data_IF_835695504209
#
_entry.id   IF_835695504209
#
_cell.length_a   1.000
_cell.length_b   1.000
_cell.length_c   1.000
_cell.angle_alpha   90.00
_cell.angle_beta   90.00
_cell.angle_gamma   90.00
#
_symmetry.space_group_name_H-M   'P 1'
#
loop_
_entity.id
_entity.type
_entity.pdbx_description
1 polymer ?
#
# COMPACT_ATOMS: atom_id res chain seq x y z
N UNK A 1 -14.70 18.32 10.17
CA UNK A 1 -13.23 19.20 9.53
C UNK A 1 -12.77 17.45 9.02
N UNK A 2 -12.40 18.34 7.58
CA UNK A 2 -12.38 17.52 6.26
C UNK A 2 -10.80 17.71 6.27
N UNK A 3 -10.27 15.84 6.26
CA UNK A 3 -8.46 15.55 6.09
C UNK A 3 -8.04 16.35 5.15
N UNK A 4 -8.34 17.09 3.85
CA UNK A 4 -7.67 18.14 3.03
C UNK A 4 -7.75 19.48 3.85
N UNK A 5 -8.59 19.81 4.44
CA UNK A 5 -8.45 21.45 5.10
C UNK A 5 -7.36 21.13 6.20
N UNK A 6 -7.60 20.28 7.00
CA UNK A 6 -6.09 20.06 7.75
C UNK A 6 -4.45 19.65 7.58
N UNK A 7 -4.77 18.76 6.41
CA UNK A 7 -3.45 18.62 5.32
C UNK A 7 -2.86 20.47 5.07
N UNK A 8 -3.80 21.32 4.15
CA UNK A 8 -3.83 22.83 3.53
C UNK A 8 -3.56 23.72 5.04
N UNK A 9 -4.48 23.33 6.20
CA UNK A 9 -3.76 24.26 7.23
C UNK A 9 -2.50 24.24 7.44
N UNK A 10 -1.99 22.68 7.61
CA UNK A 10 -0.94 22.15 7.89
C UNK A 10 0.58 22.93 7.50
N UNK A 11 0.41 22.69 5.98
CA UNK A 11 1.12 23.23 4.81
C UNK A 11 1.50 24.99 5.15
N UNK A 12 -0.12 25.21 5.42
CA UNK A 12 0.23 27.28 5.37
C UNK A 12 1.00 27.65 6.74
N UNK A 13 1.27 26.58 7.59
CA UNK A 13 1.72 27.07 8.77
C UNK A 13 3.16 26.69 8.69
N UNK A 14 3.56 26.36 7.68
CA UNK A 14 5.01 25.97 7.27
C UNK A 14 5.67 24.47 7.12
N UNK A 15 4.31 23.53 7.59
CA UNK A 15 4.60 22.34 7.11
C UNK A 15 5.19 22.03 5.97
N UNK A 16 5.95 20.77 5.69
CA UNK A 16 6.99 20.49 4.53
C UNK A 16 6.14 19.50 4.15
N UNK A 17 5.33 19.84 2.95
CA UNK A 17 4.77 18.60 1.88
C UNK A 17 6.07 17.19 2.00
N UNK A 18 6.63 17.79 1.39
CA UNK A 18 7.79 16.36 0.96
C UNK A 18 8.34 15.57 2.70
N UNK A 19 8.16 16.13 3.24
CA UNK A 19 8.47 15.58 4.90
C UNK A 19 7.32 15.08 5.55
N UNK A 20 6.02 15.13 5.08
CA UNK A 20 4.70 15.17 4.85
C UNK A 20 3.84 13.44 4.26
N UNK A 21 3.66 12.31 4.53
CA UNK A 21 3.28 11.52 4.22
C UNK A 21 1.89 11.03 4.80
N UNK A 22 0.94 10.62 3.64
CA UNK A 22 -0.32 9.85 4.00
C UNK A 22 -0.52 8.56 4.33
N UNK A 23 -0.57 8.05 4.98
CA UNK A 23 -0.51 6.60 5.17
C UNK A 23 -1.98 6.03 5.32
N UNK A 24 -2.61 5.04 4.36
CA UNK A 24 -4.31 4.62 4.47
C UNK A 24 -4.17 3.16 4.51
N UNK A 25 -5.01 2.83 4.92
CA UNK A 25 -5.11 1.16 5.23
C UNK A 25 -6.89 1.21 4.71
N UNK A 26 -7.04 0.25 3.95
CA UNK A 26 -8.46 -0.02 3.17
C UNK A 26 -8.81 1.44 2.75
N UNK A 27 -10.32 1.42 3.15
CA UNK A 27 -11.01 2.84 2.59
C UNK A 27 -10.28 4.08 3.01
N UNK A 28 -9.06 4.04 4.25
CA UNK A 28 -8.61 4.99 4.21
C UNK A 28 -7.20 5.47 3.09
N UNK A 29 -7.20 4.50 2.40
CA UNK A 29 -5.90 4.72 0.98
C UNK A 29 -6.72 5.66 0.36
N UNK A 30 -7.83 5.36 0.51
CA UNK A 30 -8.74 6.65 -1.02
C UNK A 30 -9.32 7.35 -0.52
N UNK A 31 -9.09 7.40 1.22
CA UNK A 31 -9.08 8.73 1.71
C UNK A 31 -8.13 10.03 1.73
N UNK A 32 -6.55 9.18 1.45
CA UNK A 32 -5.71 10.15 1.24
C UNK A 32 -5.92 10.28 -0.10
N UNK A 33 -6.16 10.04 -1.23
CA UNK A 33 -6.13 10.11 -2.27
C UNK A 33 -6.97 10.99 -2.95
N UNK A 34 -8.39 10.95 -2.59
CA UNK A 34 -9.64 12.19 -2.05
C UNK A 34 -9.38 13.42 -1.58
N UNK A 35 -8.58 13.45 -0.32
CA UNK A 35 -7.85 14.34 0.21
C UNK A 35 -7.13 15.19 -0.72
N UNK A 36 -6.22 14.67 -1.47
CA UNK A 36 -5.23 15.25 -2.23
C UNK A 36 -5.55 15.60 -3.22
N UNK A 37 -6.63 15.35 -4.01
CA UNK A 37 -7.54 15.55 -5.27
C UNK A 37 -8.20 16.78 -4.82
N UNK A 38 -8.42 18.04 -3.28
CA UNK A 38 -9.39 18.86 -2.84
C UNK A 38 -7.69 20.24 -2.56
N UNK A 39 -6.97 19.38 -3.00
CA UNK A 39 -5.70 20.63 -2.54
C UNK A 39 -5.26 21.02 -4.09
N UNK A 40 -5.33 22.37 -3.67
CA UNK A 40 -3.65 23.10 -4.96
C UNK A 40 -2.51 22.49 -5.33
N UNK A 41 -2.24 22.28 -4.47
CA UNK A 41 -0.70 21.57 -4.69
C UNK A 41 -0.81 20.16 -4.09
N UNK A 42 -0.66 19.05 -5.06
CA UNK A 42 -1.17 17.45 -4.57
C UNK A 42 0.38 17.00 -3.35
N UNK A 43 -0.45 16.54 -2.64
CA UNK A 43 1.06 15.68 -1.63
C UNK A 43 2.13 14.83 -2.06
N UNK A 44 3.28 15.53 -1.08
CA UNK A 44 4.27 14.48 -2.00
C UNK A 44 4.79 12.97 -1.96
N UNK A 45 3.90 12.58 -1.01
CA UNK A 45 3.73 10.89 -0.68
C UNK A 45 2.29 10.46 0.16
N UNK A 46 1.78 9.63 -0.76
CA UNK A 46 0.63 8.69 -0.18
C UNK A 46 1.16 6.88 -0.29
N UNK A 47 1.15 6.25 0.95
CA UNK A 47 1.41 5.27 0.75
C UNK A 47 -0.61 4.35 1.33
N UNK A 48 -0.46 3.73 0.27
CA UNK A 48 -2.01 2.64 0.56
C UNK A 48 -1.99 1.72 1.05
N UNK A 49 -2.51 1.39 2.02
CA UNK A 49 -1.97 -0.35 2.83
C UNK A 49 -3.04 -1.17 2.43
N UNK A 50 -3.37 -1.86 1.65
CA UNK A 50 -4.41 -2.67 1.10
C UNK A 50 -5.80 -2.24 0.36
N UNK A 51 -5.30 -1.25 -0.36
CA UNK A 51 -6.45 -0.38 -0.82
C UNK A 51 -7.89 -1.19 -0.82
N UNK A 52 -9.07 -1.10 -0.20
CA UNK A 52 -10.11 -1.23 -0.29
C UNK A 52 -11.02 -1.54 -2.10
N UNK A 53 -10.77 -2.66 -1.77
CA UNK A 53 -11.89 -2.92 -3.34
C UNK A 53 -13.54 -2.94 -3.26
N UNK A 54 -14.29 -3.71 -2.73
CA UNK A 54 -15.55 -3.79 -2.52
C UNK A 54 -16.57 -2.50 -2.32
N UNK A 55 -17.44 -2.36 -3.57
CA UNK A 55 -18.15 -1.26 -3.78
C UNK A 55 -17.07 0.11 -4.22
N UNK A 56 -15.91 0.11 -4.19
CA UNK A 56 -15.16 0.79 -4.21
C UNK A 56 -15.00 0.36 -6.12
N UNK A 57 -14.07 -0.34 -6.64
CA UNK A 57 -14.02 -0.97 -7.89
C UNK A 57 -14.65 -0.85 -8.67
N UNK A 58 -16.29 -0.60 -8.61
CA UNK A 58 -17.20 -1.19 -9.66
C UNK A 58 -18.15 0.20 -9.44
N UNK A 59 -18.46 0.99 -8.05
CA UNK A 59 -18.96 2.29 -7.59
C UNK A 59 -18.54 3.65 -7.69
N UNK A 60 -17.52 3.35 -7.57
CA UNK A 60 -16.72 4.62 -6.72
C UNK A 60 -16.65 5.49 -8.08
N UNK A 61 -16.98 6.85 -8.38
CA UNK A 61 -16.23 7.66 -9.92
C UNK A 61 -14.48 7.40 -9.34
N UNK A 62 -13.64 7.78 -10.08
CA UNK A 62 -12.77 7.98 -10.70
C UNK A 62 -11.75 8.64 -9.51
N UNK A 63 -12.61 10.14 -8.80
CA UNK A 63 -12.43 10.86 -7.94
C UNK A 63 -12.63 10.71 -6.43
N UNK A 64 -13.07 9.18 -6.21
CA UNK A 64 -12.96 9.00 -5.36
C UNK A 64 -12.52 7.53 -4.55
N UNK A 65 -11.18 7.39 -6.13
CA UNK A 65 -10.36 6.74 -5.71
C UNK A 65 -9.12 6.75 -5.12
N UNK A 66 -8.43 5.89 -4.85
CA UNK A 66 -6.74 6.46 -5.17
C UNK A 66 -6.04 5.93 -6.29
N UNK A 67 -5.36 7.28 -7.18
CA UNK A 67 -5.09 6.88 -8.35
C UNK A 67 -3.82 7.14 -8.00
N UNK A 68 -2.71 6.69 -9.15
CA UNK A 68 -1.17 7.02 -9.27
C UNK A 68 -0.69 8.56 -9.35
N UNK A 69 -1.62 8.97 -9.69
CA UNK A 69 -1.57 10.55 -10.24
C UNK A 69 -2.15 11.43 -8.96
N UNK A 70 -2.85 10.93 -8.01
CA UNK A 70 -3.03 11.46 -6.56
C UNK A 70 -1.68 12.01 -5.91
N UNK A 71 -0.34 11.94 -6.04
CA UNK A 71 0.79 12.07 -5.05
C UNK A 71 2.25 12.11 -6.20
N UNK A 72 2.95 12.79 -5.90
CA UNK A 72 4.25 12.45 -6.63
C UNK A 72 4.90 11.45 -6.59
N UNK A 73 4.59 10.09 -5.20
CA UNK A 73 5.07 9.18 -4.76
C UNK A 73 3.43 8.47 -4.37
N UNK A 74 3.25 7.69 -5.15
CA UNK A 74 2.00 6.66 -4.61
C UNK A 74 2.23 5.29 -4.43
N UNK A 75 2.54 4.65 -3.16
CA UNK A 75 2.92 3.66 -3.12
C UNK A 75 1.92 2.99 -2.35
N UNK A 76 1.72 1.31 -2.55
CA UNK A 76 0.56 0.62 -2.86
C UNK A 76 1.36 -0.95 -1.51
N UNK A 77 0.67 -1.43 -0.96
CA UNK A 77 1.36 -2.62 -0.29
C UNK A 77 0.09 -3.47 -0.37
N UNK A 78 -0.18 -4.39 -1.34
CA UNK A 78 -1.05 -5.00 -1.69
C UNK A 78 -0.93 -6.67 -0.59
N UNK A 79 -1.70 -6.89 0.52
CA UNK A 79 -1.74 -8.37 1.18
C UNK A 79 -3.21 -9.09 0.64
N UNK A 80 -4.02 -8.69 0.57
CA UNK A 80 -5.21 -9.26 0.25
C UNK A 80 -6.30 -8.81 -0.80
N UNK A 81 -5.32 -8.39 -2.00
CA UNK A 81 -5.20 -8.19 -3.37
C UNK A 81 -6.62 -9.22 -3.75
N UNK A 82 -7.86 -8.78 -4.60
CA UNK A 82 -8.88 -9.54 -5.21
C UNK A 82 -9.56 -10.39 -4.41
N UNK A 83 -9.47 -9.71 -2.90
CA UNK A 83 -10.41 -10.12 -1.71
C UNK A 83 -10.95 -8.95 -1.47
N UNK A 84 -10.87 -8.32 -0.23
CA UNK A 84 -10.75 -7.17 0.37
C UNK A 84 -9.97 -5.81 -0.14
N UNK A 85 -8.93 -5.77 -0.50
CA UNK A 85 -7.67 -5.36 -1.51
C UNK A 85 -8.31 -5.54 -2.98
N UNK A 86 -7.77 -4.13 -3.28
CA UNK A 86 -7.58 -3.95 -5.14
C UNK A 86 -6.77 -4.45 -5.33
N UNK A 87 -6.94 -4.92 -6.51
CA UNK A 87 -6.10 -5.87 -7.25
C UNK A 87 -5.36 -5.63 -8.71
N UNK A 88 -5.58 -3.80 -9.20
CA UNK A 88 -5.13 -2.92 -10.35
C UNK A 88 -3.85 -2.53 -9.36
N UNK A 89 -2.99 -2.33 -10.14
CA UNK A 89 -2.24 -1.22 -10.04
C UNK A 89 -1.95 -0.02 -10.03
N UNK A 90 -2.85 0.56 -8.84
CA UNK A 90 -2.84 2.27 -8.73
C UNK A 90 -2.25 2.86 -8.30
N UNK A 91 -0.65 2.08 -7.51
CA UNK A 91 0.56 2.87 -7.45
C UNK A 91 1.38 3.64 -8.26
N UNK A 92 2.39 4.61 -8.11
CA UNK A 92 3.16 4.63 -8.86
C UNK A 92 4.01 3.60 -8.77
N UNK A 93 4.11 3.06 -7.18
CA UNK A 93 4.98 1.73 -6.96
C UNK A 93 4.26 0.81 -6.25
N UNK A 94 4.12 -0.29 -6.39
CA UNK A 94 2.90 -1.33 -5.74
C UNK A 94 4.06 -2.63 -5.55
N UNK A 95 3.85 -2.84 -4.17
CA UNK A 95 4.70 -4.28 -3.68
C UNK A 95 3.32 -5.54 -3.20
N UNK A 96 3.29 -6.50 -4.06
CA UNK A 96 2.74 -7.46 -4.10
C UNK A 96 3.17 -8.24 -2.97
N UNK A 97 3.00 -8.25 -2.03
CA UNK A 97 3.46 -9.50 -0.98
C UNK A 97 2.74 -10.82 -0.11
N UNK A 98 3.98 -11.60 -0.56
CA UNK A 98 3.39 -12.71 -0.21
C UNK A 98 2.07 -13.60 -1.03
N UNK A 99 2.43 -13.27 -2.57
CA UNK A 99 1.58 -13.42 -3.41
C UNK A 99 0.31 -12.27 -3.38
N UNK A 100 0.38 -11.47 -2.64
CA UNK A 100 -1.00 -10.63 -2.68
C UNK A 100 -1.73 -11.08 -2.36
N UNK A 101 -2.36 -12.29 -1.90
CA UNK A 101 -3.92 -12.81 -2.03
C UNK A 101 -4.06 -12.72 -0.82
N UNK A 102 -3.16 -14.28 0.25
CA UNK A 102 -3.56 -14.73 1.40
C UNK A 102 -2.60 -14.66 2.27
N UNK A 103 -2.03 -13.79 3.24
CA UNK A 103 -1.21 -13.91 4.21
C UNK A 103 -0.57 -15.03 4.62
N UNK A 104 0.74 -15.76 5.05
CA UNK A 104 1.02 -16.96 5.62
C UNK A 104 0.73 -17.46 6.89
N UNK A 105 0.92 -16.56 7.30
CA UNK A 105 0.30 -16.26 9.24
C UNK A 105 -1.39 -16.28 9.26
N UNK A 106 -2.35 -16.16 8.24
CA UNK A 106 -2.89 -16.01 8.40
C UNK A 106 -4.24 -17.17 8.58
N UNK A 107 -4.32 -17.96 9.74
CA UNK A 107 -5.21 -19.10 9.35
C UNK A 107 -6.68 -19.10 10.23
N UNK A 108 -7.07 -20.18 10.00
CA UNK A 108 -8.31 -20.57 10.74
C UNK A 108 -9.29 -20.17 9.22
N UNK A 109 -10.71 -20.01 9.37
CA UNK A 109 -11.90 -19.90 8.38
C UNK A 109 -11.06 -18.80 7.63
N UNK A 110 -11.78 -18.75 6.10
CA UNK A 110 -11.85 -17.95 5.39
C UNK A 110 -11.83 -17.01 5.37
N UNK A 111 -13.15 -16.77 6.11
CA UNK A 111 -13.72 -15.19 6.52
C UNK A 111 -11.83 -14.38 7.76
N UNK A 112 -11.65 -15.42 8.49
CA UNK A 112 -10.90 -15.06 9.36
C UNK A 112 -9.40 -15.08 8.21
N UNK A 113 -9.06 -15.37 7.49
CA UNK A 113 -7.75 -15.24 6.90
C UNK A 113 -7.84 -14.03 5.69
N UNK A 114 -9.10 -13.85 5.53
CA UNK A 114 -9.04 -13.01 4.08
C UNK A 114 -9.22 -11.60 5.58
N UNK A 115 -10.00 -11.11 6.28
CA UNK A 115 -9.36 -10.05 7.29
C UNK A 115 -8.53 -9.65 7.68
N UNK A 116 -7.58 -11.38 8.16
CA UNK A 116 -6.19 -10.91 8.53
C UNK A 116 -5.11 -10.43 7.77
N UNK A 117 -5.38 -11.60 6.52
CA UNK A 117 -4.52 -10.65 5.19
C UNK A 117 -4.65 -9.58 4.90
N UNK A 118 -5.53 -8.91 4.87
CA UNK A 118 -5.96 -7.23 4.56
C UNK A 118 -5.33 -6.67 5.56
N UNK A 119 -5.42 -6.76 6.69
CA UNK A 119 -4.81 -6.09 8.30
C UNK A 119 -3.79 -6.26 8.13
N UNK A 120 -2.76 -7.17 7.57
CA UNK A 120 -1.60 -7.37 7.26
C UNK A 120 -0.60 -6.73 6.68
N UNK A 121 -1.25 -5.59 5.75
CA UNK A 121 -0.40 -4.75 5.00
C UNK A 121 0.37 -3.51 6.18
N UNK A 122 -0.62 -3.15 6.60
CA UNK A 122 -0.56 -2.45 8.15
C UNK A 122 0.87 -2.66 8.87
N UNK A 123 0.68 -4.31 9.56
CA UNK A 123 1.74 -4.81 10.16
C UNK A 123 3.15 -4.92 9.56
N UNK A 124 3.06 -5.11 7.91
CA UNK A 124 4.13 -5.40 7.12
C UNK A 124 4.97 -4.11 7.10
N UNK A 125 4.13 -3.21 7.14
CA UNK A 125 4.78 -1.08 7.07
C UNK A 125 4.98 -0.80 8.21
N UNK A 126 4.80 -1.31 9.37
CA UNK A 126 5.04 -0.70 10.82
C UNK A 126 6.41 -1.64 10.96
N UNK A 127 6.80 -3.24 10.64
CA UNK A 127 7.86 -3.48 10.73
C UNK A 127 8.71 -2.75 9.58
N UNK A 128 8.59 -2.30 8.60
CA UNK A 128 9.78 -1.61 7.76
C UNK A 128 10.14 -0.33 9.25
N UNK A 129 9.31 0.27 9.41
CA UNK A 129 9.98 1.45 10.43
C UNK A 129 10.83 0.85 11.67
N UNK A 130 10.35 -0.09 12.35
CA UNK A 130 10.63 -0.93 13.27
C UNK A 130 11.95 -1.60 13.12
N UNK A 131 12.62 -2.07 11.60
CA UNK A 131 14.00 -2.66 11.22
C UNK A 131 15.13 -1.89 11.19
N UNK A 132 15.24 -1.58 12.43
CA UNK A 132 17.05 -0.77 12.10
C UNK A 132 17.65 -1.27 11.21
N UNK A 133 17.71 -0.60 10.37
CA UNK A 133 18.47 -0.71 8.87
C UNK A 133 18.69 -2.29 8.07
N UNK A 134 17.34 -2.85 8.68
CA UNK A 134 17.00 -4.21 7.68
C UNK A 134 15.71 -3.81 6.91
N UNK A 135 16.24 -3.59 5.83
CA UNK A 135 14.85 -3.55 4.85
C UNK A 135 14.05 -3.91 4.46
N UNK A 136 13.05 -4.62 4.44
CA UNK A 136 11.60 -5.56 3.55
C UNK A 136 12.26 -5.33 2.15
N UNK A 137 12.94 -5.54 1.34
CA UNK A 137 13.20 -5.70 -0.01
C UNK A 137 12.35 -6.39 -0.81
N UNK A 138 11.77 -6.10 -1.79
CA UNK A 138 11.36 -6.19 -3.13
C UNK A 138 12.06 -6.21 -4.38
N UNK A 139 11.72 -7.41 -5.31
CA UNK A 139 12.33 -7.49 -6.70
C UNK A 139 11.21 -7.07 -7.23
N UNK A 140 11.73 -6.61 -8.53
CA UNK A 140 10.83 -6.16 -9.83
C UNK A 140 10.03 -7.64 -10.38
N UNK A 141 8.81 -7.40 -10.75
CA UNK A 141 8.17 -8.56 -10.92
C UNK A 141 7.05 -8.08 -11.85
N UNK A 142 6.32 -8.88 -12.60
CA UNK A 142 5.10 -8.37 -13.40
C UNK A 142 3.97 -7.69 -12.51
N UNK A 143 2.91 -6.97 -13.78
CA UNK A 143 2.39 -6.02 -12.84
C UNK A 143 1.00 -6.70 -12.30
N UNK A 144 0.94 -7.88 -12.39
CA UNK A 144 -0.22 -8.73 -11.80
C UNK A 144 -0.53 -8.64 -10.08
N UNK A 145 -0.94 -8.35 -9.13
CA UNK A 145 -1.14 -8.90 -7.62
C UNK A 145 -2.85 -9.20 -7.96
N UNK A 146 -3.16 -10.21 -6.81
CA UNK A 146 -2.31 -11.42 -6.60
C UNK A 146 -1.72 -12.59 -7.21
N UNK A 147 -0.77 -12.90 -7.30
CA UNK A 147 0.39 -14.13 -8.32
C UNK A 147 -0.34 -15.29 -8.20
N UNK A 148 -0.45 -15.48 -9.49
CA UNK A 148 -0.98 -16.84 -9.89
C UNK A 148 -0.52 -18.10 -10.38
N UNK A 149 0.93 -17.77 -10.11
CA UNK A 149 1.32 -19.07 -10.44
C UNK A 149 2.39 -18.53 -9.08
N UNK A 150 2.82 -19.89 -8.68
CA UNK A 150 3.68 -19.94 -6.88
C UNK A 150 5.32 -20.06 -7.98
N UNK A 151 5.35 -20.36 -8.74
CA UNK A 151 6.62 -20.50 -9.58
C UNK A 151 6.91 -19.43 -10.18
N UNK A 152 8.27 -18.63 -9.23
CA UNK A 152 8.85 -17.37 -9.37
C UNK A 152 8.25 -16.19 -9.87
N UNK A 153 7.10 -16.04 -9.56
CA UNK A 153 5.85 -14.55 -9.16
C UNK A 153 5.94 -13.59 -10.12
N UNK A 154 6.67 -14.18 -10.97
CA UNK A 154 6.90 -13.24 -12.45
C UNK A 154 8.29 -12.05 -11.98
N UNK A 155 9.21 -13.13 -11.80
CA UNK A 155 10.56 -12.05 -10.92
C UNK A 155 10.98 -11.46 -12.88
N UNK A 156 11.00 -10.10 -12.65
CA UNK A 156 11.86 -9.27 -14.21
C UNK A 156 13.41 -8.93 -13.35
N UNK A 157 14.21 -8.59 -14.17
CA UNK A 157 15.20 -8.02 -14.41
C UNK A 157 15.04 -5.95 -13.93
N UNK A 158 15.79 -6.18 -12.73
CA UNK A 158 15.64 -5.04 -12.19
C UNK A 158 16.00 -4.47 -11.17
N UNK A 159 16.39 -3.38 -10.27
CA UNK A 159 17.05 -2.63 -8.85
C UNK A 159 15.80 -3.18 -7.99
N UNK A 160 16.23 -3.87 -7.10
CA UNK A 160 15.21 -4.52 -5.94
C UNK A 160 15.54 -3.22 -4.99
N UNK A 161 14.20 -2.61 -4.61
CA UNK A 161 14.23 -1.74 -3.80
C UNK A 161 13.06 -1.75 -2.21
N UNK A 162 13.52 -0.91 -1.57
CA UNK A 162 13.12 -1.26 -0.07
C UNK A 162 11.43 -1.02 0.04
N UNK A 163 10.69 -1.42 0.65
CA UNK A 163 9.17 -1.46 0.82
C UNK A 163 8.97 -0.73 1.74
N UNK A 164 7.86 0.17 1.94
CA UNK A 164 7.66 1.17 3.32
C UNK A 164 8.44 2.60 3.30
N UNK A 165 8.50 3.06 4.16
CA UNK A 165 8.87 4.61 4.04
C UNK A 165 10.42 4.72 3.35
N UNK A 166 11.53 3.68 3.15
CA UNK A 166 12.53 4.37 2.37
C UNK A 166 12.27 3.94 1.13
N UNK A 167 11.26 3.68 0.52
CA UNK A 167 11.23 3.04 -1.01
C UNK A 167 11.29 4.58 -2.08
N UNK A 168 12.48 4.48 -2.50
CA UNK A 168 12.80 6.06 -3.97
C UNK A 168 11.76 6.52 -4.28
N UNK A 169 11.73 7.74 -4.44
CA UNK A 169 10.42 8.14 -4.62
C UNK A 169 10.29 8.15 -6.69
N UNK A 170 11.65 8.24 -6.83
CA UNK A 170 11.24 7.81 -8.57
C UNK A 170 11.27 5.97 -8.98
N UNK A 171 11.03 5.26 -7.65
CA UNK A 171 10.74 3.78 -8.10
C UNK A 171 9.22 3.99 -8.72
N UNK A 172 9.39 3.25 -10.00
CA UNK A 172 8.05 2.48 -10.59
C UNK A 172 8.09 1.15 -11.35
N UNK A 173 6.53 0.84 -11.11
CA UNK A 173 6.58 -0.36 -11.25
C UNK A 173 5.84 -1.22 -10.13
N UNK A 174 6.02 -2.78 -10.29
CA UNK A 174 5.56 -3.51 -9.74
C UNK A 174 6.70 -4.54 -8.87
N UNK A 175 7.07 -4.91 -7.70
CA UNK A 175 7.75 -5.43 -7.14
C UNK A 175 7.12 -6.54 -5.53
N UNK A 176 7.89 -7.64 -5.92
CA UNK A 176 7.31 -8.85 -5.01
C UNK A 176 8.48 -9.11 -4.10
N UNK A 177 7.08 -9.06 -2.65
CA UNK A 177 7.99 -9.36 -1.36
C UNK A 177 7.84 -10.61 -0.85
N UNK A 178 8.68 -11.17 -0.29
CA UNK A 178 8.92 -12.34 0.37
C UNK A 178 9.15 -12.36 2.00
N UNK A 179 8.50 -12.36 3.08
CA UNK A 179 8.19 -12.03 4.47
C UNK A 179 7.69 -12.56 4.81
N UNK A 180 7.86 -13.05 6.38
CA UNK A 180 7.66 -13.65 7.68
C UNK A 180 7.01 -12.82 8.63
N UNK A 181 5.48 -13.17 9.20
CA UNK A 181 5.34 -12.17 10.01
C UNK A 181 4.79 -12.80 11.35
N UNK A 182 5.42 -13.58 12.01
CA UNK A 182 4.59 -14.30 13.15
C UNK A 182 4.52 -13.80 14.29
N UNK A 183 5.26 -12.26 14.80
CA UNK A 183 5.64 -12.25 16.03
C UNK A 183 4.95 -11.20 16.70
N UNK A 184 5.23 -9.79 15.13
CA UNK A 184 4.68 -8.12 16.10
C UNK A 184 3.39 -7.83 15.45
N UNK A 185 2.53 -8.84 15.17
CA UNK A 185 1.15 -7.88 14.13
C UNK A 185 -0.12 -8.63 15.52
N UNK A 186 -1.06 -7.47 16.10
CA UNK A 186 -1.93 -7.06 17.10
C UNK A 186 -3.11 -8.32 17.18
N UNK A 187 -3.27 -8.75 15.65
CA UNK A 187 -3.94 -9.52 15.46
C UNK A 187 -4.33 -11.06 15.96
N UNK A 188 -2.77 -11.78 16.06
CA UNK A 188 -2.34 -12.89 16.36
C UNK A 188 -1.86 -13.51 17.91
N UNK A 189 -3.06 -12.80 18.77
CA UNK A 189 -2.76 -14.08 19.98
C UNK A 189 -4.03 -14.74 20.11
#
# INVERSE_FOLDING_TARGET
MCTAHLYAYIMNHGGDAELTTCVGHSLGAHICGMASKHLSIKQHRIIGLDPARPLIDRFAHKEFRLDKQDAHQVEVIHTNAGFLGERNQIGTVDFCVNGGSIQPSCYGTRLQQVRCSHFQSACYFARTLMLNNKPIIGRPCSSECPKRSTSKWGVVPGKSIPMGENTPFNARGTYCVETDTKKDCPYFQ
#
